data_IF_663816515871
#
_entry.id   IF_663816515871
#
_cell.length_a   1.000
_cell.length_b   1.000
_cell.length_c   1.000
_cell.angle_alpha   90.00
_cell.angle_beta   90.00
_cell.angle_gamma   90.00
#
_symmetry.space_group_name_H-M   'P 1'
#
loop_
_entity.id
_entity.type
_entity.pdbx_description
1 polymer ?
#
# COMPACT_ATOMS: atom_id res chain seq x y z
N UNK A 1 17.14 11.86 24.62
CA UNK A 1 16.57 11.77 24.00
C UNK A 1 16.24 12.39 21.97
N UNK A 2 16.64 11.89 21.22
CA UNK A 2 16.27 13.11 20.36
C UNK A 2 15.21 12.92 19.98
N UNK A 3 14.79 14.57 20.11
CA UNK A 3 13.75 15.09 19.20
C UNK A 3 13.56 15.63 17.81
N UNK A 4 13.46 14.06 17.30
CA UNK A 4 13.10 13.76 15.77
C UNK A 4 12.11 14.29 15.70
N UNK A 5 11.98 15.65 14.31
CA UNK A 5 10.62 15.61 14.01
C UNK A 5 10.21 14.79 13.12
N UNK A 6 8.78 14.91 13.28
CA UNK A 6 8.27 13.24 12.70
C UNK A 6 8.34 13.34 11.04
N UNK A 7 8.05 12.22 10.26
CA UNK A 7 8.32 12.24 9.12
C UNK A 7 7.28 12.88 8.64
N UNK A 8 7.48 13.55 7.59
CA UNK A 8 6.48 14.18 6.81
C UNK A 8 6.50 13.63 5.44
N UNK A 9 4.78 12.76 5.50
CA UNK A 9 4.57 12.30 4.39
C UNK A 9 3.11 12.90 3.66
N UNK A 10 3.50 12.75 2.17
CA UNK A 10 1.95 13.27 1.57
C UNK A 10 1.36 12.20 1.12
N UNK A 11 0.04 12.34 1.05
CA UNK A 11 -1.24 12.03 0.39
C UNK A 11 -1.51 12.47 -1.02
N UNK A 12 -0.62 12.51 -1.96
CA UNK A 12 -1.15 12.66 -3.61
C UNK A 12 -2.87 11.74 -3.54
N UNK A 13 -3.55 12.60 -3.67
CA UNK A 13 -5.36 12.12 -3.78
C UNK A 13 -6.44 13.36 -3.76
N UNK A 14 -7.18 13.34 -4.46
CA UNK A 14 -8.02 14.08 -4.67
C UNK A 14 -9.39 13.52 -3.55
N UNK A 15 -9.08 12.48 -2.88
CA UNK A 15 -10.04 12.70 -1.58
C UNK A 15 -9.87 13.17 -0.31
N UNK A 16 -10.74 13.99 0.18
CA UNK A 16 -10.74 15.18 1.46
C UNK A 16 -9.99 14.88 2.46
N UNK A 17 -9.57 15.49 3.19
CA UNK A 17 -8.18 15.08 4.26
C UNK A 17 -9.17 14.32 5.46
N UNK A 18 -10.69 14.89 5.32
CA UNK A 18 -11.34 14.02 6.79
C UNK A 18 -11.98 12.79 6.78
N UNK A 19 -11.90 12.26 5.03
CA UNK A 19 -12.49 11.27 4.80
C UNK A 19 -11.04 10.61 4.50
N UNK A 20 -9.90 10.51 4.61
CA UNK A 20 -8.98 9.74 4.70
C UNK A 20 -8.52 9.45 6.26
N UNK A 21 -8.48 10.53 7.10
CA UNK A 21 -8.21 10.30 8.70
C UNK A 21 -9.41 10.40 8.96
N UNK A 22 -10.34 9.54 8.59
CA UNK A 22 -11.57 9.46 9.36
C UNK A 22 -11.54 7.81 10.37
N UNK A 23 -10.66 7.46 9.76
CA UNK A 23 -10.44 5.60 10.22
C UNK A 23 -8.87 5.66 10.99
N UNK A 24 -8.13 6.97 11.27
CA UNK A 24 -7.04 7.13 12.23
C UNK A 24 -7.21 7.17 13.74
N UNK A 25 -6.52 6.68 14.38
CA UNK A 25 -6.59 7.02 16.09
C UNK A 25 -6.80 8.20 16.12
N UNK A 26 -8.16 9.07 16.89
CA UNK A 26 -8.71 10.06 17.06
C UNK A 26 -8.48 11.09 16.07
N UNK A 27 -8.53 10.73 14.46
CA UNK A 27 -8.95 11.21 13.46
C UNK A 27 -7.99 12.30 13.22
N UNK A 28 -6.70 11.72 13.69
CA UNK A 28 -4.65 12.45 13.78
C UNK A 28 -4.78 12.20 12.46
N UNK A 29 -3.95 13.39 11.92
CA UNK A 29 -3.05 13.31 10.46
C UNK A 29 -1.71 12.94 10.87
N UNK A 30 -1.33 12.73 12.71
CA UNK A 30 -0.21 12.40 12.95
C UNK A 30 -0.11 10.67 13.48
N UNK A 31 0.45 9.78 12.80
CA UNK A 31 0.17 8.50 13.25
C UNK A 31 1.89 8.00 13.10
N UNK A 32 1.87 7.38 14.66
CA UNK A 32 3.33 6.77 14.72
C UNK A 32 4.79 7.64 14.50
N UNK A 33 4.53 8.66 14.91
CA UNK A 33 5.53 10.28 14.49
C UNK A 33 5.50 10.36 12.98
N UNK A 34 4.68 10.08 12.15
CA UNK A 34 4.90 10.07 11.32
C UNK A 34 3.37 11.35 10.67
N UNK A 35 3.79 12.40 10.10
CA UNK A 35 2.73 13.78 9.83
C UNK A 35 2.30 13.40 8.62
N UNK A 36 1.39 13.30 8.11
CA UNK A 36 0.63 13.24 7.01
C UNK A 36 -0.10 14.49 6.22
N UNK A 37 -0.20 14.82 5.14
CA UNK A 37 -0.85 15.46 4.29
C UNK A 37 -1.79 14.86 3.42
N UNK A 38 -2.56 15.65 2.72
CA UNK A 38 -2.73 15.35 1.53
C UNK A 38 -3.72 15.96 0.60
N UNK A 39 -3.57 15.87 -0.61
CA UNK A 39 -4.00 16.93 -1.69
C UNK A 39 -3.45 16.75 -3.33
N UNK A 40 -4.17 17.48 -4.09
CA UNK A 40 -3.26 17.35 -5.29
C UNK A 40 -1.81 18.54 -5.57
N UNK A 41 -1.39 19.22 -4.34
CA UNK A 41 -0.55 20.17 -4.41
C UNK A 41 0.64 19.50 -3.68
N UNK A 42 1.66 19.09 -3.85
CA UNK A 42 2.66 18.53 -3.01
C UNK A 42 3.43 19.58 -2.16
N UNK A 43 3.64 19.25 -1.28
CA UNK A 43 4.27 20.39 -0.50
C UNK A 43 5.69 19.98 -1.21
N UNK A 44 6.89 21.03 -0.60
CA UNK A 44 8.59 20.90 -1.20
C UNK A 44 9.05 20.13 0.27
N UNK A 45 8.35 20.17 1.51
CA UNK A 45 9.01 20.04 2.33
C UNK A 45 8.48 18.61 3.12
N UNK A 46 8.92 17.60 1.73
CA UNK A 46 8.13 16.40 2.47
C UNK A 46 9.17 15.20 2.39
N UNK A 47 9.46 14.36 3.09
CA UNK A 47 10.26 13.09 3.15
C UNK A 47 9.82 11.85 2.34
N UNK A 48 8.07 11.83 2.13
CA UNK A 48 7.90 10.73 1.68
C UNK A 48 6.65 10.81 0.65
N UNK A 49 6.16 10.47 -0.61
CA UNK A 49 5.34 10.68 -1.22
C UNK A 49 4.17 9.43 -1.38
N UNK A 50 3.24 9.49 -0.74
CA UNK A 50 2.23 8.43 -1.31
C UNK A 50 1.41 8.88 -1.87
N UNK A 51 1.12 8.16 -3.69
CA UNK A 51 0.27 8.27 -4.63
C UNK A 51 -0.59 7.03 -4.26
N UNK A 52 -2.17 7.29 -3.95
CA UNK A 52 -3.51 6.78 -3.86
C UNK A 52 -4.02 6.83 -4.85
N UNK A 53 -4.78 5.66 -5.74
CA UNK A 53 -5.73 5.52 -6.30
C UNK A 53 -5.29 5.88 -7.99
N UNK A 54 -4.67 6.85 -8.01
CA UNK A 54 -4.30 7.49 -9.45
C UNK A 54 -3.29 6.84 -10.17
N UNK A 55 -3.84 6.06 -11.45
CA UNK A 55 -2.96 5.39 -12.27
C UNK A 55 -2.57 5.80 -13.33
N UNK A 56 -2.88 7.19 -13.95
CA UNK A 56 -2.60 7.60 -15.18
C UNK A 56 -2.27 8.86 -15.32
N UNK A 57 -1.38 9.20 -13.82
CA UNK A 57 -0.52 10.55 -13.73
C UNK A 57 0.79 10.96 -13.48
N UNK A 58 1.61 11.53 -14.03
CA UNK A 58 3.10 11.94 -14.38
C UNK A 58 2.99 12.98 -13.22
N UNK A 59 3.53 12.38 -11.86
CA UNK A 59 3.44 13.78 -10.53
C UNK A 59 4.45 14.09 -10.93
N UNK A 60 4.77 15.68 -10.95
CA UNK A 60 6.05 16.71 -10.47
C UNK A 60 6.63 16.24 -9.00
N UNK A 61 8.08 15.80 -8.71
CA UNK A 61 8.19 15.84 -7.53
C UNK A 61 9.89 15.67 -7.56
N UNK A 62 10.31 16.54 -6.80
CA UNK A 62 11.75 16.19 -6.37
C UNK A 62 12.58 15.14 -5.55
N UNK A 63 11.47 14.34 -5.25
CA UNK A 63 11.87 12.91 -4.38
C UNK A 63 12.47 12.01 -5.08
N UNK A 64 13.50 11.57 -4.50
CA UNK A 64 14.10 10.05 -5.28
C UNK A 64 13.30 8.88 -5.44
N UNK A 65 13.35 8.29 -6.49
CA UNK A 65 12.36 6.88 -6.38
C UNK A 65 11.95 6.16 -4.64
N UNK A 66 12.82 5.96 -4.17
CA UNK A 66 13.02 5.41 -2.65
C UNK A 66 12.12 5.98 -2.22
N UNK A 67 11.84 7.21 -2.13
CA UNK A 67 10.71 7.82 -1.15
C UNK A 67 9.56 7.87 -1.49
N UNK A 68 9.13 7.43 -2.89
CA UNK A 68 7.88 7.34 -3.50
C UNK A 68 7.64 5.89 -3.14
N UNK A 69 5.93 6.00 -2.92
CA UNK A 69 5.22 4.56 -2.51
C UNK A 69 3.93 4.84 -3.62
N UNK A 70 3.81 4.15 -4.46
CA UNK A 70 2.30 3.48 -4.61
C UNK A 70 1.15 2.84 -4.47
N UNK A 71 0.06 3.12 -3.87
CA UNK A 71 -0.94 2.24 -3.22
C UNK A 71 -1.89 2.00 -4.52
N UNK A 72 -2.45 1.33 -5.01
CA UNK A 72 -3.34 0.31 -5.35
C UNK A 72 -4.77 0.32 -4.66
N UNK A 73 -5.54 1.51 -4.73
CA UNK A 73 -6.63 1.20 -3.57
C UNK A 73 -7.76 0.05 -4.09
N UNK A 74 -7.46 -0.24 -5.91
CA UNK A 74 -8.75 -1.06 -6.20
C UNK A 74 -7.67 -2.21 -6.66
N UNK A 75 -8.23 -3.32 -7.01
CA UNK A 75 -7.61 -4.42 -7.13
C UNK A 75 -7.25 -4.53 -8.88
N UNK A 76 -5.94 -4.75 -9.35
CA UNK A 76 -5.19 -5.00 -10.73
C UNK A 76 -6.40 -5.34 -11.73
N UNK A 77 -7.04 -6.46 -11.00
CA UNK A 77 -8.10 -6.72 -12.06
C UNK A 77 -9.95 -6.17 -12.50
N UNK A 78 -9.98 -4.95 -11.60
CA UNK A 78 -10.71 -3.81 -11.70
C UNK A 78 -10.20 -2.44 -13.01
N UNK A 79 -8.81 -2.37 -12.25
CA UNK A 79 -8.25 -1.25 -13.18
C UNK A 79 -7.29 -1.52 -13.31
N UNK A 80 -6.44 -2.12 -14.36
CA UNK A 80 -4.95 -2.36 -14.89
C UNK A 80 -4.09 -1.61 -14.94
N UNK A 81 -3.11 -1.37 -13.97
CA UNK A 81 -1.94 -0.58 -14.39
C UNK A 81 -0.64 -1.23 -14.97
N UNK A 82 0.20 -0.37 -15.91
CA UNK A 82 1.06 -0.86 -16.64
C UNK A 82 2.28 -0.69 -15.85
N UNK A 83 3.13 -1.87 -16.53
CA UNK A 83 4.52 -1.96 -15.39
C UNK A 83 5.41 -0.66 -15.95
N UNK A 84 5.11 -0.22 -16.71
CA UNK A 84 6.40 0.93 -16.68
C UNK A 84 5.46 2.22 -15.85
N UNK A 85 4.62 2.20 -15.93
CA UNK A 85 3.86 3.61 -14.25
C UNK A 85 4.52 2.82 -13.20
N UNK A 86 4.34 1.89 -12.86
CA UNK A 86 4.98 1.05 -11.37
C UNK A 86 5.86 1.17 -10.90
N UNK A 87 6.69 1.29 -12.05
CA UNK A 87 8.37 0.97 -11.90
C UNK A 87 8.65 2.64 -11.81
N UNK A 88 8.08 3.21 -11.85
CA UNK A 88 8.19 4.48 -11.33
C UNK A 88 8.40 5.04 -9.66
N UNK A 89 8.14 4.19 -9.11
CA UNK A 89 8.08 4.39 -7.85
C UNK A 89 8.99 3.10 -6.54
N UNK A 90 9.83 3.84 -5.94
CA UNK A 90 10.67 2.89 -4.98
C UNK A 90 9.34 1.82 -4.32
N UNK A 91 8.61 1.87 -4.21
CA UNK A 91 7.31 0.62 -3.26
C UNK A 91 6.30 0.55 -3.87
N UNK A 92 5.84 -0.45 -4.23
CA UNK A 92 4.27 -0.61 -4.91
C UNK A 92 3.43 -1.49 -4.18
N UNK A 93 2.44 -1.21 -3.74
CA UNK A 93 1.53 -2.17 -3.19
C UNK A 93 0.30 -2.08 -4.00
N UNK A 94 0.03 -3.24 -4.99
CA UNK A 94 -0.82 -3.70 -6.15
C UNK A 94 -0.93 -5.45 -6.08
N UNK A 95 -2.41 -6.10 -6.11
CA UNK A 95 -2.90 -6.99 -6.75
C UNK A 95 -2.29 -7.50 -7.55
N UNK A 96 -2.10 -6.55 -8.86
CA UNK A 96 -1.29 -7.28 -9.86
C UNK A 96 -0.27 -8.42 -9.65
N UNK A 97 -0.32 -9.31 -10.54
CA UNK A 97 0.48 -10.42 -10.93
C UNK A 97 2.01 -10.12 -11.52
N UNK A 98 1.56 -8.82 -12.42
CA UNK A 98 2.63 -8.33 -13.08
C UNK A 98 4.18 -8.35 -12.48
N UNK A 99 5.27 -9.19 -13.01
CA UNK A 99 6.83 -8.70 -12.75
C UNK A 99 6.65 -6.85 -12.65
N UNK A 100 7.30 -6.57 -11.88
CA UNK A 100 7.95 -5.18 -11.29
C UNK A 100 9.62 -5.28 -10.91
N UNK A 101 10.02 -3.91 -11.72
CA UNK A 101 11.54 -3.96 -11.12
C UNK A 101 11.76 -3.18 -9.95
N UNK A 102 10.37 -2.64 -9.13
CA UNK A 102 10.82 -2.23 -8.04
C UNK A 102 9.82 -2.85 -6.82
N UNK A 103 10.22 -2.31 -5.49
CA UNK A 103 9.88 -3.60 -4.68
C UNK A 103 8.00 -3.30 -4.52
N UNK A 104 7.86 -4.18 -4.57
CA UNK A 104 6.64 -4.93 -4.62
C UNK A 104 6.26 -5.68 -3.25
N UNK A 105 4.83 -5.11 -2.52
CA UNK A 105 4.47 -5.45 -1.53
C UNK A 105 3.00 -5.71 -1.80
N UNK A 106 2.80 -7.32 -2.19
CA UNK A 106 1.43 -8.13 -2.66
C UNK A 106 0.86 -7.79 -1.43
N UNK A 107 -0.42 -7.15 -1.31
CA UNK A 107 -1.30 -7.05 0.41
C UNK A 107 -2.02 -7.89 -0.02
N UNK A 108 -1.96 -9.37 1.37
CA UNK A 108 -3.27 -9.90 1.89
C UNK A 108 -3.22 -8.75 3.21
N UNK A 109 -3.66 -7.96 2.70
CA UNK A 109 -4.67 -7.42 4.18
C UNK A 109 -6.00 -7.75 4.23
N UNK A 110 -5.92 -9.57 4.85
CA UNK A 110 -7.53 -9.80 5.49
C UNK A 110 -7.12 -9.59 6.73
N UNK A 111 -7.48 -8.26 7.58
CA UNK A 111 -7.58 -8.00 8.50
C UNK A 111 -9.53 -8.61 8.67
N UNK A 112 -10.03 -8.86 8.81
CA UNK A 112 -11.30 -9.68 9.72
C UNK A 112 -11.24 -9.52 11.12
N UNK A 113 -11.48 -8.70 11.55
CA UNK A 113 -11.52 -8.49 13.47
C UNK A 113 -11.41 -10.02 14.35
N UNK A 114 -10.65 -10.18 15.38
CA UNK A 114 -10.75 -11.12 15.57
C UNK A 114 -11.64 -11.73 16.65
N UNK A 115 -13.19 -12.06 15.65
CA UNK A 115 -13.70 -13.00 16.77
C UNK A 115 -14.45 -14.49 15.58
N UNK A 116 -13.68 -15.66 15.68
CA UNK A 116 -13.88 -16.71 15.95
C UNK A 116 -13.75 -17.48 14.20
N UNK A 117 -13.03 -18.37 14.87
CA UNK A 117 -12.52 -19.65 14.03
C UNK A 117 -12.29 -19.89 12.92
N UNK A 118 -11.31 -19.68 12.51
CA UNK A 118 -9.90 -20.17 11.11
C UNK A 118 -9.79 -21.91 11.99
N UNK A 119 -10.25 -22.60 12.39
CA UNK A 119 -10.16 -24.14 12.62
C UNK A 119 -8.96 -24.69 11.34
N UNK A 120 -7.37 -25.28 11.86
CA UNK A 120 -6.99 -25.44 10.87
C UNK A 120 -7.53 -26.81 9.84
N UNK A 121 -6.95 -26.99 9.31
CA UNK A 121 -6.01 -28.28 8.69
C UNK A 121 -5.76 -28.39 7.05
N UNK A 122 -4.25 -28.31 6.90
CA UNK A 122 -3.23 -29.31 5.70
C UNK A 122 -3.74 -30.18 5.74
N UNK A 123 -4.37 -31.05 4.04
CA UNK A 123 -4.48 -32.36 4.40
C UNK A 123 -4.17 -32.42 3.33
N UNK A 124 -2.97 -33.39 3.02
CA UNK A 124 -2.03 -34.01 1.47
C UNK A 124 -3.02 -35.04 1.22
N UNK A 125 -3.66 -35.11 0.04
CA UNK A 125 -4.28 -36.62 -0.45
C UNK A 125 -3.81 -36.26 -2.10
N UNK A 126 -3.32 -37.10 -2.60
CA UNK A 126 -3.75 -38.60 -2.38
C UNK A 126 -2.31 -39.54 -2.68
N UNK A 127 -3.05 -40.60 -2.17
CA UNK A 127 -2.23 -41.86 -1.72
C UNK A 127 -2.37 -42.56 -3.15
N UNK A 128 -1.64 -43.39 -3.43
CA UNK A 128 -1.69 -44.48 -4.61
C UNK A 128 -1.70 -46.15 -3.25
N UNK A 129 -2.94 -46.74 -4.18
CA UNK A 129 -3.31 -47.86 -3.09
C UNK A 129 -2.21 -48.83 -2.90
N UNK A 130 -2.08 -49.97 -2.10
CA UNK A 130 -1.59 -50.61 -2.16
C UNK A 130 -2.50 -51.95 -1.26
N UNK A 131 -3.24 -52.94 -1.77
CA UNK A 131 -3.63 -54.07 -0.74
C UNK A 131 -2.83 -55.65 -0.43
N UNK A 132 -2.95 -55.81 0.70
CA UNK A 132 -2.15 -57.54 1.18
C UNK A 132 -2.93 -58.19 0.84
N UNK A 133 -2.20 -59.14 0.51
CA UNK A 133 -2.30 -60.56 0.56
C UNK A 133 -1.63 -61.11 1.38
#
# INVERSE_FOLDING_TARGET
MKDQSPVRAHIFTNISQQLIFKQSPDFSAEIDGVLFTCGLEIPDDIDVLLMYTRASYSVKTSLTRNRTIFYAGEPDVIHPYSTRFLNQFGTVMTTSPKPLATRKVQGTICSMPQSQKCCARESKRHGKTIVPV
#
